data_IF_987661371524
#
_entry.id   IF_987661371524
#
_cell.length_a   1.000
_cell.length_b   1.000
_cell.length_c   1.000
_cell.angle_alpha   90.00
_cell.angle_beta   90.00
_cell.angle_gamma   90.00
#
_symmetry.space_group_name_H-M   'P 1'
#
loop_
_entity.id
_entity.type
_entity.pdbx_description
1 polymer ?
#
# COMPACT_ATOMS: atom_id res chain seq x y z
N UNK A 1 -15.29 -20.14 -5.08
CA UNK A 1 -14.85 -18.70 -5.56
C UNK A 1 -15.71 -17.63 -5.54
N UNK A 2 -15.75 -16.93 -4.48
CA UNK A 2 -16.66 -15.91 -3.73
C UNK A 2 -16.80 -15.29 -5.39
N UNK A 3 -18.77 -15.20 -5.86
CA UNK A 3 -18.98 -14.51 -6.58
C UNK A 3 -19.09 -13.15 -5.73
N UNK A 4 -18.28 -12.23 -6.72
CA UNK A 4 -18.17 -10.51 -6.60
C UNK A 4 -19.76 -10.20 -6.96
N UNK A 5 -20.49 -10.20 -5.79
CA UNK A 5 -21.69 -9.71 -6.23
C UNK A 5 -22.01 -7.89 -6.06
N UNK A 6 -20.34 -7.47 -5.95
CA UNK A 6 -20.21 -6.16 -5.93
C UNK A 6 -20.67 -5.51 -7.20
N UNK A 7 -21.51 -4.31 -7.72
CA UNK A 7 -21.15 -3.84 -8.33
C UNK A 7 -20.18 -2.79 -8.53
N UNK A 8 -19.23 -2.22 -10.01
CA UNK A 8 -18.77 -1.28 -9.97
C UNK A 8 -18.47 -0.08 -9.84
N UNK A 9 -20.17 0.90 -9.10
CA UNK A 9 -20.23 1.33 -8.64
C UNK A 9 -20.54 1.43 -7.47
N UNK A 10 -20.55 0.40 -6.82
CA UNK A 10 -20.59 0.09 -5.16
C UNK A 10 -19.54 -0.08 -4.61
N UNK A 11 -18.32 -0.84 -5.71
CA UNK A 11 -16.74 -0.89 -5.12
C UNK A 11 -16.21 0.84 -5.06
N UNK A 12 -16.65 1.26 -5.86
CA UNK A 12 -16.15 3.08 -6.26
C UNK A 12 -16.64 3.55 -4.94
N UNK A 13 -18.25 3.31 -4.76
CA UNK A 13 -18.60 4.26 -3.12
C UNK A 13 -17.69 3.41 -1.91
N UNK A 14 -17.36 2.39 -2.13
CA UNK A 14 -16.94 1.48 -0.73
C UNK A 14 -15.80 2.40 -0.77
N UNK A 15 -14.58 2.38 -1.77
CA UNK A 15 -13.16 2.83 -1.97
C UNK A 15 -13.58 4.73 -1.48
N UNK A 16 -14.08 4.84 -1.73
CA UNK A 16 -14.46 7.06 -1.50
C UNK A 16 -15.01 6.58 -0.09
N UNK A 17 -15.48 5.61 0.57
CA UNK A 17 -16.03 5.86 1.82
C UNK A 17 -15.00 5.19 2.88
N UNK A 18 -13.58 4.47 2.67
CA UNK A 18 -12.88 4.71 3.17
C UNK A 18 -11.54 5.51 2.95
N UNK A 19 -11.74 6.66 2.04
CA UNK A 19 -11.04 6.99 1.69
C UNK A 19 -9.47 6.30 1.49
N UNK A 20 -9.81 5.57 0.74
CA UNK A 20 -8.56 4.74 -0.38
C UNK A 20 -7.71 5.80 -0.57
N UNK A 21 -6.77 6.14 -0.46
CA UNK A 21 -5.80 7.06 -1.46
C UNK A 21 -4.20 6.60 -1.38
N UNK A 22 -3.88 7.08 -2.43
CA UNK A 22 -2.16 6.79 -1.97
C UNK A 22 -1.30 7.72 -2.64
N UNK A 23 -0.65 8.67 -2.03
CA UNK A 23 -0.10 9.90 -2.26
C UNK A 23 1.48 9.44 -2.33
N UNK A 24 2.15 9.58 -3.13
CA UNK A 24 3.58 9.15 -3.33
C UNK A 24 4.27 10.19 -3.88
N UNK A 25 4.66 11.74 -4.01
CA UNK A 25 5.47 12.54 -4.69
C UNK A 25 6.99 11.74 -4.49
N UNK A 26 7.91 12.70 -5.29
CA UNK A 26 8.80 12.02 -5.41
C UNK A 26 9.63 11.55 -4.27
N UNK A 27 9.73 12.42 -3.48
CA UNK A 27 10.67 12.15 -2.21
C UNK A 27 9.94 11.28 -1.44
N UNK A 28 8.70 11.23 -1.10
CA UNK A 28 7.93 9.55 0.01
C UNK A 28 8.00 8.13 -1.28
N UNK A 29 8.26 8.73 -2.41
CA UNK A 29 8.22 7.38 -3.37
C UNK A 29 9.86 7.09 -3.23
N UNK A 30 11.02 7.87 -3.41
CA UNK A 30 12.09 7.88 -3.04
C UNK A 30 12.73 6.67 -1.76
N UNK A 31 11.94 7.46 -0.49
CA UNK A 31 12.29 7.20 1.02
C UNK A 31 11.77 6.10 0.88
N UNK A 32 10.15 5.14 0.22
CA UNK A 32 9.52 4.15 0.44
C UNK A 32 10.20 3.08 -0.52
N UNK A 33 11.14 3.80 -1.26
CA UNK A 33 12.21 2.47 -2.40
C UNK A 33 13.07 2.85 -1.42
N UNK A 34 14.16 3.11 -0.94
CA UNK A 34 14.84 2.97 0.35
C UNK A 34 14.83 2.09 1.24
N UNK A 35 13.62 2.01 1.72
CA UNK A 35 12.88 0.99 2.54
C UNK A 35 12.83 -0.47 2.08
N UNK A 36 12.38 -0.84 1.11
CA UNK A 36 12.17 -1.62 0.11
C UNK A 36 13.31 -2.73 0.11
N UNK A 37 14.58 -1.33 -0.82
CA UNK A 37 16.51 -2.14 -0.48
C UNK A 37 16.81 -2.47 0.65
N UNK A 38 16.35 -1.67 1.66
CA UNK A 38 16.95 -2.06 3.05
C UNK A 38 16.37 -3.56 3.50
N UNK A 39 15.00 -3.33 3.14
CA UNK A 39 13.77 -4.76 3.90
C UNK A 39 14.99 -6.01 2.53
N UNK A 40 14.82 -5.68 1.83
CA UNK A 40 15.32 -6.89 0.63
C UNK A 40 16.86 -7.12 0.88
N UNK A 41 17.77 -6.62 1.26
CA UNK A 41 19.03 -6.90 2.28
C UNK A 41 19.05 -7.48 3.32
N UNK A 42 17.70 -7.74 3.90
CA UNK A 42 18.10 -8.12 5.24
C UNK A 42 17.99 -9.47 5.43
N UNK A 43 18.75 -10.21 5.93
CA UNK A 43 19.08 -11.61 6.30
C UNK A 43 18.14 -12.24 7.22
N UNK A 44 17.95 -11.58 8.13
CA UNK A 44 16.82 -11.84 9.64
C UNK A 44 16.23 -11.11 10.48
N UNK A 45 15.07 -10.91 10.82
CA UNK A 45 14.13 -9.92 11.65
C UNK A 45 13.28 -9.16 10.93
N UNK A 46 12.49 -8.74 11.83
CA UNK A 46 11.43 -7.33 10.94
C UNK A 46 12.30 -5.75 10.95
N UNK A 47 11.71 -5.16 10.31
CA UNK A 47 12.43 -3.97 10.32
C UNK A 47 12.32 -2.75 11.60
N UNK A 48 13.01 -2.50 12.43
CA UNK A 48 12.42 -1.92 13.50
C UNK A 48 12.51 -0.26 13.07
N UNK A 49 11.62 0.53 13.67
CA UNK A 49 11.43 2.11 13.66
C UNK A 49 12.56 2.62 14.42
N UNK A 50 13.73 3.22 13.72
CA UNK A 50 15.24 3.76 15.04
C UNK A 50 14.77 4.92 15.55
#
# INVERSE_FOLDING_TARGET
>A
MSEFSQTVPELVAWARKNDFSISLPTERLAFLLAIATLNSERLDGEMSEG
#
